data_IF_362261052213
#
_entry.id   IF_362261052213
#
_cell.length_a   1.000
_cell.length_b   1.000
_cell.length_c   1.000
_cell.angle_alpha   90.00
_cell.angle_beta   90.00
_cell.angle_gamma   90.00
#
_symmetry.space_group_name_H-M   'P 1'
#
loop_
_entity.id
_entity.type
_entity.pdbx_description
1 polymer ?
#
# COMPACT_ATOMS: atom_id res chain seq x y z
N UNK A 1 -36.96 -39.65 -14.29
CA UNK A 1 -36.59 -38.15 -13.47
C UNK A 1 -35.38 -37.71 -13.56
N UNK A 2 -34.28 -38.68 -13.89
CA UNK A 2 -32.86 -38.61 -13.89
C UNK A 2 -32.22 -37.60 -15.37
N UNK A 3 -33.39 -37.20 -16.52
CA UNK A 3 -32.63 -36.50 -17.77
C UNK A 3 -32.63 -35.16 -17.38
N UNK A 4 -33.62 -34.26 -16.63
CA UNK A 4 -34.01 -33.27 -16.85
C UNK A 4 -33.23 -32.68 -15.21
N UNK A 5 -32.77 -33.00 -14.53
CA UNK A 5 -31.54 -32.92 -13.37
C UNK A 5 -30.56 -33.08 -13.97
N UNK A 6 -30.27 -33.26 -15.15
CA UNK A 6 -29.09 -33.10 -15.78
C UNK A 6 -28.76 -32.12 -16.94
N UNK A 7 -30.08 -31.66 -17.49
CA UNK A 7 -30.03 -30.44 -18.49
C UNK A 7 -30.13 -29.30 -17.64
N UNK A 8 -30.97 -29.11 -16.54
CA UNK A 8 -31.01 -28.22 -15.55
C UNK A 8 -29.73 -27.75 -14.98
N UNK A 9 -28.34 -28.97 -14.97
CA UNK A 9 -27.25 -29.07 -13.85
C UNK A 9 -26.15 -28.00 -15.29
N UNK A 10 -26.93 -28.40 -16.65
CA UNK A 10 -25.76 -28.27 -17.69
C UNK A 10 -26.35 -25.99 -18.01
N UNK A 11 -27.74 -26.09 -17.72
CA UNK A 11 -27.99 -24.67 -18.37
C UNK A 11 -27.49 -23.76 -17.32
N UNK A 12 -27.58 -24.47 -15.56
CA UNK A 12 -27.05 -23.74 -14.71
C UNK A 12 -25.55 -23.59 -14.79
N UNK A 13 -24.68 -24.28 -15.59
CA UNK A 13 -23.17 -24.44 -15.20
C UNK A 13 -22.18 -23.44 -16.76
N UNK A 14 -23.48 -23.29 -17.61
CA UNK A 14 -23.41 -22.72 -19.04
C UNK A 14 -24.16 -20.85 -18.67
N UNK A 15 -24.60 -21.17 -18.09
CA UNK A 15 -25.20 -19.49 -17.26
C UNK A 15 -24.44 -18.66 -16.29
N UNK A 16 -23.56 -19.79 -15.64
CA UNK A 16 -21.94 -19.34 -15.03
C UNK A 16 -21.06 -19.00 -15.47
N UNK A 17 -21.13 -19.54 -16.50
CA UNK A 17 -19.72 -19.43 -17.35
C UNK A 17 -19.87 -18.45 -18.19
N UNK A 18 -21.39 -17.97 -18.46
CA UNK A 18 -21.70 -16.95 -19.45
C UNK A 18 -21.45 -15.43 -18.44
N UNK A 19 -22.60 -15.69 -17.36
CA UNK A 19 -21.87 -14.51 -16.67
C UNK A 19 -20.79 -14.23 -15.70
N UNK A 20 -19.57 -14.96 -15.90
CA UNK A 20 -18.39 -15.17 -14.91
C UNK A 20 -18.11 -14.83 -16.80
N UNK A 21 -18.03 -14.71 -18.03
CA UNK A 21 -17.84 -14.03 -19.75
C UNK A 21 -17.59 -12.52 -19.66
N UNK A 22 -19.35 -12.70 -19.35
CA UNK A 22 -19.79 -11.01 -19.57
C UNK A 22 -19.08 -10.45 -18.78
N UNK A 23 -18.98 -10.85 -17.30
CA UNK A 23 -18.16 -9.88 -16.37
C UNK A 23 -16.91 -9.88 -16.43
N UNK A 24 -16.09 -10.59 -17.50
CA UNK A 24 -14.90 -10.37 -17.84
C UNK A 24 -14.05 -9.12 -18.79
N UNK A 25 -16.04 -9.41 -19.73
CA UNK A 25 -15.02 -8.64 -21.16
C UNK A 25 -15.62 -7.17 -20.65
N UNK A 26 -16.28 -6.61 -19.65
CA UNK A 26 -16.53 -5.11 -18.76
C UNK A 26 -15.11 -5.38 -17.89
N UNK A 27 -14.04 -5.95 -17.80
CA UNK A 27 -13.40 -5.97 -16.99
C UNK A 27 -12.13 -6.07 -17.96
N UNK A 28 -12.15 -6.26 -18.58
CA UNK A 28 -11.33 -6.58 -20.13
C UNK A 28 -10.22 -5.65 -20.53
N UNK A 29 -10.43 -4.00 -20.11
CA UNK A 29 -9.92 -2.54 -20.19
C UNK A 29 -8.53 -2.82 -19.02
N UNK A 30 -8.15 -3.86 -18.70
CA UNK A 30 -7.07 -3.18 -17.98
C UNK A 30 -6.05 -4.67 -17.69
N UNK A 31 -5.23 -4.81 -16.34
CA UNK A 31 -4.08 -5.92 -16.95
C UNK A 31 -4.30 -7.28 -16.81
N UNK A 32 -3.49 -7.84 -16.99
CA UNK A 32 -3.86 -9.23 -17.37
C UNK A 32 -4.26 -10.36 -15.99
N UNK A 33 -5.31 -11.00 -15.91
CA UNK A 33 -5.35 -11.75 -14.93
C UNK A 33 -4.77 -12.70 -14.36
N UNK A 34 -4.25 -12.96 -13.36
CA UNK A 34 -3.23 -14.28 -13.31
C UNK A 34 -4.28 -15.63 -12.92
N UNK A 35 -3.85 -16.50 -13.73
CA UNK A 35 -4.63 -17.80 -14.61
C UNK A 35 -4.17 -18.85 -14.12
N UNK A 36 -2.96 -18.88 -13.23
CA UNK A 36 -2.01 -20.04 -13.11
C UNK A 36 -0.91 -19.45 -12.10
N UNK A 37 -0.69 -19.89 -10.97
CA UNK A 37 0.61 -19.45 -9.69
C UNK A 37 0.78 -20.60 -9.43
N UNK A 38 2.29 -20.47 -10.43
CA UNK A 38 2.88 -21.96 -9.92
C UNK A 38 3.48 -22.39 -8.14
N UNK A 39 4.03 -20.96 -7.72
CA UNK A 39 3.68 -20.99 -6.19
C UNK A 39 2.71 -21.42 -5.34
N UNK A 40 1.46 -21.44 -6.19
CA UNK A 40 0.13 -21.36 -4.93
C UNK A 40 -0.37 -20.25 -4.56
N UNK A 41 -1.73 -20.33 -3.91
CA UNK A 41 -1.76 -19.20 -3.52
C UNK A 41 -2.14 -18.93 -2.19
N UNK A 42 -0.96 -19.49 -1.88
CA UNK A 42 -0.83 -19.87 -0.36
C UNK A 42 -0.04 -18.90 0.87
N UNK A 43 -0.66 -17.79 0.69
CA UNK A 43 -0.33 -16.70 2.03
C UNK A 43 -1.45 -17.01 3.17
N UNK A 44 -1.36 -17.49 4.54
CA UNK A 44 -1.95 -17.95 5.27
C UNK A 44 -2.15 -16.96 6.08
N UNK A 45 -3.48 -16.35 6.52
CA UNK A 45 -3.92 -15.28 7.48
C UNK A 45 -2.66 -14.55 8.29
N UNK A 46 -2.44 -15.83 8.95
CA UNK A 46 -1.14 -15.31 10.34
C UNK A 46 -0.08 -15.13 8.81
N UNK A 47 0.47 -15.20 8.26
CA UNK A 47 1.21 -14.96 7.40
C UNK A 47 1.22 -13.19 7.08
N UNK A 48 -0.23 -13.52 6.60
CA UNK A 48 -0.16 -11.91 5.89
C UNK A 48 -0.60 -10.94 6.94
N UNK A 49 -0.84 -11.42 8.37
CA UNK A 49 -1.07 -10.31 9.29
C UNK A 49 0.38 -10.07 9.68
N UNK A 50 1.38 -10.96 9.91
CA UNK A 50 2.90 -11.26 10.61
C UNK A 50 3.42 -10.10 9.45
N UNK A 51 3.30 -10.12 8.61
CA UNK A 51 3.98 -9.64 7.05
C UNK A 51 3.47 -8.06 7.23
N UNK A 52 1.74 -8.11 7.61
CA UNK A 52 1.37 -6.27 7.64
C UNK A 52 1.89 -5.60 8.72
N UNK A 53 2.32 -6.34 10.47
CA UNK A 53 2.35 -5.72 11.01
C UNK A 53 4.18 -5.22 11.00
N UNK A 54 5.21 -5.97 10.29
CA UNK A 54 6.48 -5.63 10.12
C UNK A 54 6.50 -4.72 9.27
N UNK A 55 5.68 -4.43 8.46
CA UNK A 55 5.52 -3.10 7.66
C UNK A 55 5.06 -2.16 7.94
N UNK A 56 4.04 -2.12 9.01
CA UNK A 56 3.54 -1.02 10.02
C UNK A 56 4.58 -0.51 10.96
N UNK A 57 5.11 -1.09 11.50
CA UNK A 57 6.27 -0.78 12.16
C UNK A 57 7.52 -0.52 12.06
N UNK A 58 7.54 1.10 11.99
CA UNK A 58 8.68 1.92 11.36
C UNK A 58 9.57 2.60 12.17
N UNK A 59 10.57 3.14 12.08
CA UNK A 59 10.84 4.08 12.43
C UNK A 59 10.29 5.33 12.98
N UNK A 60 9.31 5.33 12.58
CA UNK A 60 8.00 6.58 13.19
C UNK A 60 7.88 6.29 14.36
N UNK A 61 7.36 5.07 15.04
CA UNK A 61 6.66 4.96 16.19
C UNK A 61 7.93 5.51 17.61
N UNK A 62 9.17 5.27 17.07
CA UNK A 62 10.19 6.31 17.92
C UNK A 62 10.04 7.67 17.98
N UNK A 63 10.06 8.21 16.41
CA UNK A 63 10.19 9.95 16.71
C UNK A 63 8.93 10.25 16.76
N UNK A 64 7.73 10.03 16.11
CA UNK A 64 6.18 10.60 16.26
C UNK A 64 5.94 11.34 17.62
N UNK A 65 6.13 10.43 18.69
CA UNK A 65 5.29 10.37 20.00
C UNK A 65 5.85 11.52 20.31
N UNK A 66 7.39 11.97 20.91
CA UNK A 66 8.11 13.14 20.56
C UNK A 66 7.63 14.42 20.32
N UNK A 67 7.57 14.15 19.51
CA UNK A 67 7.16 15.58 18.20
C UNK A 67 6.11 16.13 18.64
N UNK A 68 4.65 15.14 18.37
CA UNK A 68 3.18 15.38 19.12
C UNK A 68 3.66 15.52 20.33
N UNK A 69 4.27 15.56 21.61
CA UNK A 69 3.99 15.57 23.10
C UNK A 69 4.74 16.88 23.14
N UNK A 70 5.31 17.50 22.04
CA UNK A 70 6.16 18.85 22.40
C UNK A 70 5.27 19.89 21.62
N UNK A 71 4.26 19.44 20.43
CA UNK A 71 3.44 20.38 19.76
C UNK A 71 2.13 20.62 20.94
N UNK A 72 1.82 19.64 22.07
CA UNK A 72 0.68 19.79 22.51
C UNK A 72 0.75 20.27 23.80
N UNK A 73 1.97 19.97 24.30
CA UNK A 73 2.56 20.58 25.75
C UNK A 73 1.71 19.01 26.91
N UNK A 74 0.71 18.38 26.32
CA UNK A 74 -0.20 17.67 27.37
C UNK A 74 0.09 16.13 27.14
N UNK A 75 0.17 15.40 28.21
CA UNK A 75 0.22 13.82 28.06
C UNK A 75 -0.90 13.30 27.68
N UNK A 76 -1.91 13.71 28.25
CA UNK A 76 -3.61 12.83 28.29
C UNK A 76 -4.24 13.74 26.41
N UNK A 77 -3.72 14.59 26.09
CA UNK A 77 -3.63 14.93 24.70
C UNK A 77 -3.35 14.11 23.91
N UNK A 78 -1.77 13.69 23.74
CA UNK A 78 -0.95 12.95 22.81
C UNK A 78 -2.07 11.38 23.52
N UNK A 79 -2.23 10.92 24.11
CA UNK A 79 -2.92 9.71 24.46
C UNK A 79 -4.56 9.67 23.77
N UNK A 80 -5.30 10.44 23.89
CA UNK A 80 -6.26 10.89 22.74
C UNK A 80 -5.84 10.63 21.41
N UNK A 81 -5.06 11.42 20.80
CA UNK A 81 -4.69 11.45 19.23
C UNK A 81 -4.09 9.91 18.86
N UNK A 82 -3.45 9.32 20.16
CA UNK A 82 -3.05 7.96 20.01
C UNK A 82 -4.08 7.31 19.74
N UNK A 83 -5.39 7.32 20.38
CA UNK A 83 -6.44 6.19 20.08
C UNK A 83 -7.23 6.99 18.57
N UNK A 84 -7.12 8.69 18.30
CA UNK A 84 -7.86 8.45 17.58
C UNK A 84 -7.28 8.39 15.86
N UNK A 85 -5.66 7.98 15.99
CA UNK A 85 -5.29 7.88 14.58
C UNK A 85 -5.58 6.55 13.75
N UNK A 86 -5.60 5.10 14.58
CA UNK A 86 -6.14 4.12 14.21
C UNK A 86 -7.34 4.04 14.12
N UNK A 87 -8.09 4.70 14.95
CA UNK A 87 -9.76 4.89 14.68
C UNK A 87 -9.72 5.31 13.03
N UNK A 88 -9.36 6.32 12.81
CA UNK A 88 -9.35 7.05 11.43
C UNK A 88 -9.02 5.77 10.17
N UNK A 89 -7.50 4.90 10.60
CA UNK A 89 -7.03 4.43 9.63
C UNK A 89 -7.61 3.05 9.78
N UNK A 90 -8.93 2.37 10.36
CA UNK A 90 -10.04 1.82 10.83
C UNK A 90 -10.52 2.10 9.15
N UNK A 91 -10.92 3.64 9.22
CA UNK A 91 -12.22 3.86 8.28
C UNK A 91 -11.42 3.56 6.91
N UNK A 92 -10.26 3.65 7.07
CA UNK A 92 -9.36 3.73 5.60
C UNK A 92 -9.24 1.96 5.07
N UNK A 93 -8.65 0.84 6.18
CA UNK A 93 -9.12 0.00 5.86
C UNK A 93 -10.16 -0.25 5.32
N UNK A 94 -11.44 -0.45 5.67
CA UNK A 94 -12.66 -0.73 5.61
C UNK A 94 -13.06 -0.40 4.10
N UNK A 95 -12.64 0.52 3.57
CA UNK A 95 -12.84 1.33 2.42
C UNK A 95 -11.83 0.58 1.23
N UNK A 96 -11.17 -0.04 1.98
CA UNK A 96 -9.57 -0.43 0.82
C UNK A 96 -10.14 -2.23 0.91
N UNK A 97 -10.95 -2.50 2.17
CA UNK A 97 -11.18 -4.01 1.71
C UNK A 97 -12.68 -4.52 0.57
N UNK A 98 -13.54 -2.97 0.49
CA UNK A 98 -14.72 -2.80 -0.30
C UNK A 98 -13.53 -3.56 -1.84
N UNK A 99 -12.75 -2.35 -2.29
CA UNK A 99 -12.02 -2.18 -2.87
C UNK A 99 -11.54 -3.73 -3.85
N UNK A 100 -10.72 -4.68 -1.97
CA UNK A 100 -10.28 -5.73 -2.53
C UNK A 100 -11.16 -6.72 -2.84
N UNK A 101 -12.41 -6.74 -2.48
CA UNK A 101 -13.77 -7.52 -2.91
C UNK A 101 -14.21 -7.64 -4.01
N UNK A 102 -13.73 -6.11 -4.81
CA UNK A 102 -14.34 -6.53 -6.33
C UNK A 102 -13.05 -6.49 -7.09
N UNK A 103 -12.00 -7.24 -6.52
CA UNK A 103 -11.33 -7.52 -7.80
C UNK A 103 -10.19 -8.54 -6.99
N UNK A 104 -11.19 -9.51 -6.63
CA UNK A 104 -10.36 -10.64 -6.06
C UNK A 104 -9.02 -11.57 -6.74
N UNK A 105 -9.42 -11.71 -8.21
CA UNK A 105 -8.63 -12.01 -9.07
C UNK A 105 -6.98 -11.20 -9.84
N UNK A 106 -7.14 -10.49 -8.98
CA UNK A 106 -6.09 -9.73 -9.57
C UNK A 106 -4.84 -8.94 -8.60
N UNK A 107 -3.69 -9.52 -9.23
CA UNK A 107 -2.80 -8.41 -8.63
C UNK A 107 -1.79 -7.70 -8.44
N UNK A 108 -1.47 -6.87 -7.67
CA UNK A 108 -1.02 -5.54 -7.75
C UNK A 108 -1.64 -4.21 -7.14
N UNK A 109 -2.74 -4.56 -6.60
CA UNK A 109 -3.13 -3.32 -5.46
C UNK A 109 -3.42 -2.41 -5.94
N UNK A 110 -3.05 -0.85 -5.30
CA UNK A 110 -3.32 -0.02 -5.56
C UNK A 110 -3.06 0.99 -6.74
N UNK A 111 -2.25 -0.05 -7.44
CA UNK A 111 -1.79 0.63 -9.24
C UNK A 111 -2.85 0.05 -10.01
N UNK A 112 -3.14 -0.96 -9.88
CA UNK A 112 -4.33 -1.57 -10.41
C UNK A 112 -5.98 -1.22 -10.43
N UNK A 113 -5.96 -1.04 -9.10
CA UNK A 113 -7.22 -0.04 -8.80
C UNK A 113 -7.55 1.06 -9.20
N UNK A 114 -6.19 1.80 -9.47
CA UNK A 114 -6.16 3.20 -9.74
C UNK A 114 -6.40 3.70 -11.68
N UNK A 115 -5.86 2.10 -11.84
CA UNK A 115 -6.28 1.89 -13.60
C UNK A 115 -7.45 1.91 -13.85
N UNK A 116 -7.99 0.99 -13.28
CA UNK A 116 -9.74 0.64 -13.60
C UNK A 116 -10.56 1.92 -13.17
N UNK A 117 -10.14 2.63 -11.88
CA UNK A 117 -11.17 3.59 -11.81
C UNK A 117 -11.29 5.12 -12.46
N UNK A 118 -9.74 5.09 -13.07
CA UNK A 118 -9.56 6.11 -13.90
C UNK A 118 -8.66 6.04 -15.51
N UNK A 119 -10.20 5.19 -16.57
CA UNK A 119 -9.91 4.50 -18.01
C UNK A 119 -8.98 5.46 -18.75
N UNK A 120 -8.97 6.63 -18.33
CA UNK A 120 -8.65 8.05 -19.42
C UNK A 120 -8.02 9.05 -18.66
N UNK A 121 -6.56 9.95 -19.13
CA UNK A 121 -6.07 10.03 -19.50
C UNK A 121 -5.26 7.64 -19.32
N UNK A 122 -5.05 7.08 -20.35
CA UNK A 122 -4.47 5.50 -19.97
C UNK A 122 -3.13 5.64 -19.33
N UNK A 123 -2.64 5.19 -17.74
CA UNK A 123 -1.61 4.85 -17.21
C UNK A 123 -0.61 6.13 -16.70
N UNK A 124 -1.55 7.64 -16.94
CA UNK A 124 -1.09 8.85 -15.85
C UNK A 124 -1.08 8.29 -14.50
N UNK A 125 -2.46 8.26 -14.22
CA UNK A 125 -2.48 8.31 -12.61
C UNK A 125 -2.05 7.40 -12.31
N UNK A 126 -2.05 6.11 -12.50
CA UNK A 126 -1.12 4.74 -11.74
C UNK A 126 0.48 5.16 -11.85
N UNK A 127 1.14 5.35 -12.72
CA UNK A 127 2.48 5.87 -12.80
C UNK A 127 2.20 7.47 -11.65
N UNK A 128 1.97 8.41 -11.91
CA UNK A 128 2.11 9.56 -11.29
C UNK A 128 1.65 8.75 -9.72
N UNK A 129 1.03 8.14 -9.41
CA UNK A 129 0.57 7.35 -8.27
C UNK A 129 2.21 6.80 -7.44
N UNK A 130 2.50 5.80 -8.46
CA UNK A 130 3.82 5.33 -8.07
C UNK A 130 4.56 5.77 -7.86
N UNK A 131 5.33 6.84 -9.11
CA UNK A 131 6.51 7.66 -8.35
C UNK A 131 6.21 8.60 -7.39
N UNK A 132 5.32 9.19 -7.14
CA UNK A 132 5.21 9.84 -6.20
C UNK A 132 5.44 9.52 -4.67
N UNK A 133 4.94 7.76 -4.51
CA UNK A 133 4.63 7.13 -3.22
C UNK A 133 6.58 6.16 -3.30
N UNK A 134 6.69 5.89 -4.57
CA UNK A 134 8.04 5.07 -4.56
C UNK A 134 9.47 6.21 -3.89
N UNK A 135 8.87 7.46 -5.14
CA UNK A 135 10.73 7.93 -4.77
C UNK A 135 10.14 8.85 -4.05
N UNK A 136 9.56 9.68 -3.32
CA UNK A 136 8.90 11.13 -2.88
C UNK A 136 8.51 10.81 -1.32
N UNK A 137 7.87 9.71 -0.80
CA UNK A 137 6.79 10.15 0.33
C UNK A 137 7.43 9.45 1.34
N UNK A 138 7.74 7.92 0.97
CA UNK A 138 8.24 6.99 2.18
C UNK A 138 9.54 7.62 2.27
N UNK A 139 10.59 7.82 1.33
CA UNK A 139 11.99 8.06 1.10
C UNK A 139 12.62 9.57 1.96
N UNK A 140 11.61 10.32 2.09
CA UNK A 140 11.84 11.90 2.44
C UNK A 140 11.36 11.63 3.96
N UNK A 141 10.71 10.73 4.44
CA UNK A 141 10.34 10.62 5.94
C UNK A 141 11.52 9.95 6.70
N UNK A 142 11.90 9.12 5.90
CA UNK A 142 12.96 8.10 6.74
C UNK A 142 13.93 8.89 6.56
N UNK A 143 14.83 9.43 5.70
CA UNK A 143 15.69 9.87 5.68
C UNK A 143 15.73 11.13 6.68
N UNK A 144 15.06 11.92 6.51
CA UNK A 144 14.52 13.25 7.91
C UNK A 144 14.96 12.67 8.99
N UNK A 145 14.30 11.40 9.50
CA UNK A 145 14.30 10.85 10.53
C UNK A 145 15.78 10.24 11.09
N UNK A 146 16.41 9.82 10.07
CA UNK A 146 17.64 9.48 9.95
C UNK A 146 18.40 10.42 10.55
N UNK A 147 18.31 11.34 9.70
CA UNK A 147 19.21 12.60 9.98
C UNK A 147 19.53 13.14 11.35
N UNK A 148 18.11 12.87 12.04
CA UNK A 148 18.49 13.88 13.26
C UNK A 148 18.77 12.69 14.00
N UNK A 149 18.38 11.56 14.01
CA UNK A 149 19.37 10.60 14.66
C UNK A 149 21.14 10.55 14.71
N UNK A 150 21.03 10.32 13.28
CA UNK A 150 22.92 10.60 13.14
C UNK A 150 23.69 11.80 13.59
N UNK A 151 22.72 12.84 13.86
CA UNK A 151 23.49 14.21 14.36
C UNK A 151 23.48 14.07 15.54
N UNK A 152 22.10 13.58 16.35
CA UNK A 152 22.27 13.55 17.64
C UNK A 152 23.56 12.39 18.31
N UNK A 153 23.96 11.09 17.71
CA UNK A 153 24.72 10.18 17.82
C UNK A 153 26.51 10.74 18.32
N UNK A 154 26.19 11.93 17.12
CA UNK A 154 27.77 12.69 16.45
C UNK A 154 28.20 13.62 17.82
N UNK A 155 27.05 13.87 18.74
CA UNK A 155 26.92 14.85 19.38
C UNK A 155 26.96 16.57 18.82
N UNK A 156 26.84 16.27 17.36
CA UNK A 156 26.70 17.69 17.09
C UNK A 156 25.13 18.20 17.10
N UNK A 157 25.59 19.82 17.29
CA UNK A 157 23.55 20.64 16.96
C UNK A 157 23.11 20.34 15.81
N UNK A 158 22.11 20.14 16.50
CA UNK A 158 21.05 19.53 14.75
C UNK A 158 20.19 21.04 14.38
N UNK A 159 20.92 21.82 13.68
CA UNK A 159 21.14 22.96 12.92
C UNK A 159 20.11 22.72 11.85
N UNK A 160 19.21 23.22 11.52
CA UNK A 160 18.03 23.02 10.30
C UNK A 160 18.57 23.14 8.86
N UNK A 161 19.76 23.62 8.79
CA UNK A 161 20.47 23.67 7.47
C UNK A 161 21.49 22.20 7.37
N UNK A 162 22.30 21.85 8.40
CA UNK A 162 22.85 20.69 8.33
C UNK A 162 21.74 19.18 8.75
N UNK A 163 20.88 19.50 8.90
CA UNK A 163 19.99 18.35 8.65
C UNK A 163 19.22 18.02 7.79
N UNK A 164 19.10 19.05 7.20
CA UNK A 164 18.75 19.48 5.16
C UNK A 164 19.30 18.11 4.48
N UNK A 165 20.95 18.96 4.78
CA UNK A 165 22.47 18.51 3.91
C UNK A 165 22.46 17.49 4.04
N UNK A 166 22.30 16.51 4.97
CA UNK A 166 22.36 15.40 5.63
C UNK A 166 21.33 14.25 4.64
N UNK A 167 20.30 14.93 5.08
CA UNK A 167 18.74 14.43 4.87
C UNK A 167 19.02 14.42 3.40
N UNK A 168 19.30 15.55 2.54
CA UNK A 168 19.27 15.65 0.97
C UNK A 168 20.12 14.65 0.64
N UNK A 169 21.53 14.59 1.46
CA UNK A 169 22.41 13.57 0.80
C UNK A 169 22.31 11.76 0.56
N UNK A 170 21.64 11.48 1.93
CA UNK A 170 21.44 9.92 2.52
C UNK A 170 19.80 9.50 1.04
N UNK A 171 18.93 11.23 1.13
CA UNK A 171 17.88 10.68 0.38
C UNK A 171 18.25 10.27 -1.38
N UNK A 172 19.40 11.22 -1.66
CA UNK A 172 19.97 10.70 -3.15
C UNK A 172 20.37 9.76 -3.30
N UNK A 173 21.50 9.24 -2.28
CA UNK A 173 21.70 7.87 -2.21
C UNK A 173 20.73 6.45 -2.57
N UNK A 174 19.55 7.14 -1.46
CA UNK A 174 18.65 5.82 -1.86
C UNK A 174 17.62 5.79 -2.71
N UNK A 175 17.64 7.09 -3.28
CA UNK A 175 16.88 6.89 -4.87
C UNK A 175 17.82 6.49 -5.79
N UNK A 176 19.03 6.89 -5.61
CA UNK A 176 20.09 6.16 -6.89
C UNK A 176 20.17 4.37 -6.68
N UNK A 177 20.44 4.05 -5.17
CA UNK A 177 20.51 2.59 -4.89
C UNK A 177 18.87 2.07 -5.85
N UNK A 178 17.85 2.09 -5.31
CA UNK A 178 16.59 2.13 -5.70
C UNK A 178 16.76 2.13 -7.65
N UNK A 179 16.86 2.95 -8.28
CA UNK A 179 16.82 3.27 -9.43
C UNK A 179 17.93 1.95 -9.97
N UNK A 180 19.12 1.66 -9.45
CA UNK A 180 19.93 0.44 -9.61
C UNK A 180 19.19 -0.46 -9.66
N UNK A 181 18.51 -0.80 -8.74
CA UNK A 181 17.09 -2.62 -8.63
C UNK A 181 16.66 -2.23 -10.00
N UNK A 182 16.04 -1.45 -10.39
CA UNK A 182 15.04 -1.17 -11.20
C UNK A 182 15.45 -1.46 -13.10
N UNK A 183 16.97 -1.17 -13.07
CA UNK A 183 17.06 -1.35 -14.43
C UNK A 183 18.48 -2.51 -14.81
#
# INVERSE_FOLDING_TARGET
MTNVDNVLRSDVLDTQSEDVQEGNDVLAVGPPIEQSNPLGHEVTILSSVMLNLGYMLGAGIYSFPGAVLNSVGSIGLLLVFWLLAPLIALCGVTVYSEYASLFPKRSGARVVYLEQAYPRPRYLVPVTYAVTTVLLIYEAVTSIVFAQYALTICDVPVTPARQTTIALAVYTVAVACELSIFV
#
